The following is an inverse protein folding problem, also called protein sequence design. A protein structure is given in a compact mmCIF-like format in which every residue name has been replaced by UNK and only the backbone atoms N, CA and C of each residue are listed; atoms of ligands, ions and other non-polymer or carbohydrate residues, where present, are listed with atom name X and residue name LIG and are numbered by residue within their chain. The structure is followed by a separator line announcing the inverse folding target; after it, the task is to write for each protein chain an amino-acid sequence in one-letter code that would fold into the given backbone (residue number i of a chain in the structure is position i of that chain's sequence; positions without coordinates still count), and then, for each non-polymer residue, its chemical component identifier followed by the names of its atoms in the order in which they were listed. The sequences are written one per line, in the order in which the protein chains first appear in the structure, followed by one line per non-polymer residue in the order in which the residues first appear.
data_IF_425726741342
#
_entry.id   IF_425726741342
#
_cell.length_a   1.000
_cell.length_b   1.000
_cell.length_c   1.000
_cell.angle_alpha   90.00
_cell.angle_beta   90.00
_cell.angle_gamma   90.00
#
_symmetry.space_group_name_H-M   'P 1'
#
loop_
_entity.id
_entity.type
_entity.pdbx_description
1 polymer ?
#
# COMPACT_ATOMS: atom_id res chain seq x y z
N UNK A 1 -14.96 -8.13 -12.51
CA UNK A 1 -14.63 -7.06 -11.26
C UNK A 1 -15.40 -6.20 -11.10
N UNK A 2 -15.99 -5.50 -9.94
CA UNK A 2 -16.66 -4.44 -9.81
C UNK A 2 -15.83 -3.25 -9.76
N UNK A 3 -16.45 -1.94 -9.71
CA UNK A 3 -15.89 -0.83 -9.41
C UNK A 3 -15.15 -0.82 -8.08
N UNK A 4 -15.89 -1.21 -7.31
CA UNK A 4 -15.10 -0.80 -5.84
C UNK A 4 -14.07 -2.09 -5.78
N UNK A 5 -14.11 -2.76 -6.32
CA UNK A 5 -12.57 -3.82 -6.62
C UNK A 5 -11.14 -3.27 -7.20
N UNK A 6 -11.90 -2.67 -8.41
CA UNK A 6 -10.99 -1.78 -9.28
C UNK A 6 -10.25 -1.05 -8.58
N UNK A 7 -10.74 0.19 -8.25
CA UNK A 7 -10.76 1.07 -7.59
C UNK A 7 -9.53 0.48 -6.10
N UNK A 8 -9.84 -0.79 -5.42
CA UNK A 8 -8.95 -1.51 -4.18
C UNK A 8 -7.35 -1.56 -4.88
N UNK A 9 -7.74 -2.14 -6.28
CA UNK A 9 -6.39 -2.62 -6.61
C UNK A 9 -5.74 -1.33 -7.40
N UNK A 10 -6.10 -0.03 -7.82
CA UNK A 10 -5.47 1.05 -7.88
C UNK A 10 -5.07 1.30 -7.16
N UNK A 11 -5.61 1.81 -5.81
CA UNK A 11 -4.91 2.35 -4.46
C UNK A 11 -3.90 1.31 -3.99
N UNK A 12 -3.47 0.32 -3.75
CA UNK A 12 -3.02 -0.98 -3.43
C UNK A 12 -1.58 -0.42 -4.34
N UNK A 13 -1.83 -0.37 -5.60
CA UNK A 13 -0.99 0.19 -6.26
C UNK A 13 -0.48 1.21 -6.64
N UNK A 14 -0.90 2.24 -6.45
CA UNK A 14 -0.50 3.29 -5.95
C UNK A 14 0.70 3.56 -4.49
N UNK A 15 -0.52 2.43 -3.41
CA UNK A 15 0.56 2.75 -2.60
C UNK A 15 1.85 2.05 -2.41
N UNK A 16 1.66 0.82 -3.12
CA UNK A 16 3.19 0.20 -3.65
C UNK A 16 4.06 1.39 -4.29
N UNK A 17 3.77 1.92 -5.56
CA UNK A 17 4.34 2.71 -6.05
C UNK A 17 4.79 3.68 -5.29
N UNK A 18 4.43 4.27 -3.97
CA UNK A 18 4.89 5.25 -3.21
C UNK A 18 5.60 5.18 -2.94
N UNK A 19 6.00 3.95 -2.03
CA UNK A 19 6.57 3.23 -1.25
C UNK A 19 7.79 3.00 -1.92
N UNK A 20 7.69 2.08 -3.34
CA UNK A 20 8.55 1.92 -3.80
C UNK A 20 10.03 3.42 -4.10
N UNK A 21 9.10 4.27 -4.16
CA UNK A 21 9.44 5.69 -4.89
C UNK A 21 10.35 6.49 -3.19
N UNK A 22 9.88 6.14 -2.51
CA UNK A 22 10.26 6.78 -1.44
C UNK A 22 11.39 6.20 -0.75
N UNK A 23 11.47 5.02 -0.62
CA UNK A 23 12.68 4.17 -0.55
C UNK A 23 13.50 4.04 -1.74
N UNK A 24 13.42 4.14 -2.32
CA UNK A 24 14.39 3.58 -3.99
C UNK A 24 14.41 2.15 -3.96
N UNK A 25 13.50 1.69 -4.15
CA UNK A 25 13.30 -0.06 -4.30
C UNK A 25 12.86 -0.34 -5.32
N UNK A 26 13.40 -1.08 -6.07
CA UNK A 26 12.79 -2.03 -7.21
C UNK A 26 11.18 -2.32 -7.17
N UNK A 27 10.35 -2.30 -7.95
CA UNK A 27 8.69 -2.88 -7.90
C UNK A 27 8.74 -4.27 -7.33
N UNK A 28 9.63 -4.69 -7.58
CA UNK A 28 10.04 -6.72 -7.32
C UNK A 28 9.92 -6.46 -5.50
N UNK A 29 11.19 -5.65 -5.23
CA UNK A 29 11.49 -5.32 -3.87
C UNK A 29 10.90 -5.14 -2.91
N UNK A 30 9.48 -4.34 -3.35
CA UNK A 30 8.19 -3.64 -2.24
C UNK A 30 7.54 -3.97 -2.42
N UNK A 31 7.68 -5.10 -3.40
CA UNK A 31 6.10 -6.00 -3.98
C UNK A 31 6.27 -6.97 -2.90
N UNK A 32 7.48 -7.89 -2.77
CA UNK A 32 7.97 -9.06 -1.87
C UNK A 32 8.06 -8.60 -0.05
N UNK A 33 8.13 -7.25 0.28
CA UNK A 33 7.97 -6.58 1.20
C UNK A 33 6.39 -6.66 1.86
N UNK A 34 5.87 -6.05 0.98
CA UNK A 34 4.24 -5.81 0.75
C UNK A 34 3.87 -7.12 1.43
N UNK A 35 4.44 -8.31 0.19
CA UNK A 35 3.16 -9.60 0.71
C UNK A 35 4.11 -10.24 2.16
N UNK A 36 5.46 -9.64 2.73
CA UNK A 36 5.85 -10.71 4.05
C UNK A 36 5.10 -9.69 4.97
N UNK A 37 4.65 -8.85 5.11
CA UNK A 37 3.87 -7.96 5.95
C UNK A 37 2.29 -7.62 6.10
N UNK A 38 1.97 -8.32 5.00
CA UNK A 38 0.57 -8.45 4.50
C UNK A 38 -0.23 -7.22 4.44
N UNK A 39 0.35 -6.16 3.45
CA UNK A 39 0.29 -4.90 3.31
C UNK A 39 -1.10 -4.75 2.42
N UNK A 40 -0.67 -5.28 1.38
CA UNK A 40 -1.77 -5.66 0.53
C UNK A 40 -3.53 -5.85 0.86
N UNK A 41 -2.97 -6.97 2.13
CA UNK A 41 -4.00 -7.00 2.48
C UNK A 41 -4.94 -6.21 3.73
N UNK A 42 -3.77 -5.32 4.45
CA UNK A 42 -4.21 -4.89 4.85
C UNK A 42 -4.88 -2.91 4.16
N UNK A 43 -4.07 -2.98 3.27
CA UNK A 43 -4.83 -1.87 2.46
C UNK A 43 -6.12 -1.86 1.64
N UNK A 44 -6.62 -3.25 1.23
CA UNK A 44 -7.41 -3.65 1.14
C UNK A 44 -9.14 -3.53 1.87
N UNK A 45 -8.42 -4.17 3.19
CA UNK A 45 -9.43 -4.30 4.50
C UNK A 45 -10.19 -2.76 4.57
N UNK A 46 -8.96 -2.31 4.68
CA UNK A 46 -8.86 -0.66 5.03
C UNK A 46 -8.93 0.59 4.10
N UNK A 47 -9.48 -0.03 3.11
CA UNK A 47 -9.60 0.94 1.97
C UNK A 47 -10.53 1.95 2.31
N UNK A 48 -11.71 2.11 2.92
CA UNK A 48 -12.81 2.89 3.08
C UNK A 48 -12.27 3.88 3.83
N UNK A 49 -11.39 3.77 5.19
CA UNK A 49 -10.63 4.58 5.95
C UNK A 49 -9.46 5.30 5.15
N UNK A 50 -8.47 4.24 4.93
CA UNK A 50 -7.28 4.83 4.37
C UNK A 50 -6.86 5.69 3.22
N UNK A 51 -8.27 5.53 1.89
CA UNK A 51 -8.04 6.32 0.89
C UNK A 51 -8.62 7.17 0.54
N UNK A 52 -9.28 7.81 2.07
CA UNK A 52 -9.49 9.62 2.47
C UNK A 52 -8.53 10.32 2.67
N UNK A 53 -7.11 9.59 3.28
CA UNK A 53 -5.80 9.90 3.90
C UNK A 53 -4.81 10.60 2.82
N UNK A 54 -3.97 11.10 3.35
CA UNK A 54 -2.92 11.88 1.99
C UNK A 54 -1.95 10.60 2.33
N UNK A 55 -0.98 10.78 0.93
CA UNK A 55 -0.25 9.31 0.33
C UNK A 55 0.89 9.82 1.73
N UNK A 56 1.53 10.87 2.19
CA UNK A 56 2.33 10.70 3.50
C UNK A 56 2.00 10.05 4.90
N UNK A 57 0.90 10.08 4.99
CA UNK A 57 0.36 9.56 6.29
C UNK A 57 0.72 8.09 5.89
N UNK A 58 -0.34 7.56 4.57
CA UNK A 58 -0.65 6.34 4.37
C UNK A 58 0.78 5.86 4.62
N UNK A 59 2.32 6.23 3.63
CA UNK A 59 3.04 5.54 3.75
C UNK A 59 3.95 5.44 4.75
N UNK A 60 3.36 6.94 6.22
CA UNK A 60 3.89 6.43 7.65
C UNK A 60 3.09 4.99 8.22
N UNK A 61 2.08 5.31 8.07
CA UNK A 61 1.52 3.47 8.51
C UNK A 61 2.23 2.55 7.95
N UNK A 62 2.07 2.42 6.27
CA UNK A 62 2.87 1.22 5.66
C UNK A 62 4.36 1.00 6.47
N UNK A 63 5.09 1.79 6.95
CA UNK A 63 6.33 2.16 7.21
C UNK A 63 6.54 1.18 8.92
N UNK A 64 5.28 1.24 9.26
CA UNK A 64 5.86 1.19 10.89
C UNK A 64 5.30 -0.24 10.96
N UNK A 65 4.26 -0.87 10.47
CA UNK A 65 3.59 -2.35 10.12
C UNK A 65 5.23 -3.09 9.44
N UNK A 66 6.00 -2.30 8.18
CA UNK A 66 7.22 -3.24 8.10
C UNK A 66 8.75 -3.35 8.81
N UNK A 67 8.15 -1.86 9.79
CA UNK A 67 9.20 -1.90 10.71
C UNK A 67 8.76 -2.96 12.03
N UNK A 68 7.95 -3.26 12.37
CA UNK A 68 7.87 -4.63 12.94
C UNK A 68 7.83 -5.62 12.55
#
# INVERSE_FOLDING_TARGET
MSKRDANILFFVAFCLEGYKNKHALSGEAASVLFDQHGIKQYLSDYYDILHTQGMPWILEEIEEKIAL
#
